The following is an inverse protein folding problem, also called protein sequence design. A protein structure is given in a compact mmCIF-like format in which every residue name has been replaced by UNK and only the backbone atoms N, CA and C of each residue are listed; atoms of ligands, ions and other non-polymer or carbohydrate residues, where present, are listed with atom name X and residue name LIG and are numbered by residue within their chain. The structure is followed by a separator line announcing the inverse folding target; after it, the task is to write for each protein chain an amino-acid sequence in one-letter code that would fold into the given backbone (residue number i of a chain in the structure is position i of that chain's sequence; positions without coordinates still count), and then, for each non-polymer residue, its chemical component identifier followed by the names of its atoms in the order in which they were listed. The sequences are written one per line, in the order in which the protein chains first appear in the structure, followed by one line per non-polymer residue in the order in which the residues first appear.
data_IF_421945493506
#
_entry.id   IF_421945493506
#
_cell.length_a   1.000
_cell.length_b   1.000
_cell.length_c   1.000
_cell.angle_alpha   90.00
_cell.angle_beta   90.00
_cell.angle_gamma   90.00
#
_symmetry.space_group_name_H-M   'P 1'
#
loop_
_entity.id
_entity.type
_entity.pdbx_description
1 polymer ?
#
# COMPACT_ATOMS: atom_id res chain seq x y z
N UNK A 1 9.34 3.35 22.41
CA UNK A 1 10.25 2.94 21.64
C UNK A 1 10.40 1.32 21.83
N UNK A 2 10.87 1.08 23.46
CA UNK A 2 11.21 -0.34 24.17
C UNK A 2 9.90 -1.27 24.60
N UNK A 3 8.85 -0.38 24.83
CA UNK A 3 7.82 -1.13 25.32
C UNK A 3 6.96 -1.10 24.01
N UNK A 4 6.89 -0.61 22.58
CA UNK A 4 6.09 -0.78 21.00
C UNK A 4 7.40 -2.41 20.64
N UNK A 5 8.41 -2.28 20.91
CA UNK A 5 8.89 -3.37 20.20
C UNK A 5 9.23 -4.75 21.38
N UNK A 6 8.59 -4.60 22.41
CA UNK A 6 8.20 -5.91 23.26
C UNK A 6 7.05 -6.40 23.15
N UNK A 7 6.23 -5.58 23.23
CA UNK A 7 4.39 -5.48 22.50
C UNK A 7 4.53 -6.13 20.95
N UNK A 8 5.34 -5.72 20.18
CA UNK A 8 5.40 -6.16 18.59
C UNK A 8 6.33 -7.75 18.68
N UNK A 9 6.98 -8.18 19.32
CA UNK A 9 7.99 -9.26 19.53
C UNK A 9 6.95 -10.47 20.41
N UNK A 10 6.36 -10.21 21.43
CA UNK A 10 5.15 -10.37 22.03
C UNK A 10 4.19 -11.54 21.38
N UNK A 11 3.63 -10.15 20.64
CA UNK A 11 2.72 -10.70 19.10
C UNK A 11 3.05 -11.71 17.97
N UNK A 12 4.06 -10.59 17.14
CA UNK A 12 4.53 -10.95 15.96
C UNK A 12 5.41 -12.42 15.58
N UNK A 13 6.40 -12.28 16.98
CA UNK A 13 7.25 -13.15 17.07
C UNK A 13 7.28 -14.11 18.14
N UNK A 14 6.25 -14.51 18.83
CA UNK A 14 5.80 -14.93 20.20
C UNK A 14 4.36 -15.75 19.40
N UNK A 15 3.46 -14.85 19.89
CA UNK A 15 2.15 -15.75 20.01
C UNK A 15 1.37 -16.61 18.62
N UNK A 16 1.52 -15.55 17.51
CA UNK A 16 1.55 -16.01 16.55
C UNK A 16 2.09 -17.18 15.71
N UNK A 17 3.57 -17.08 15.80
CA UNK A 17 4.12 -18.28 15.02
C UNK A 17 3.80 -19.61 16.18
N UNK A 18 3.65 -19.45 17.25
CA UNK A 18 3.12 -20.62 18.20
C UNK A 18 2.13 -20.94 17.70
N UNK A 19 0.58 -20.37 17.45
CA UNK A 19 -0.29 -20.59 17.37
C UNK A 19 -0.51 -21.18 16.09
N UNK A 20 0.57 -20.76 15.09
CA UNK A 20 0.22 -21.68 13.90
C UNK A 20 0.89 -22.78 13.65
N UNK A 21 2.17 -23.17 14.00
CA UNK A 21 3.08 -24.02 14.57
C UNK A 21 1.99 -25.07 14.99
N UNK A 22 1.54 -24.75 15.94
CA UNK A 22 0.46 -25.86 17.00
C UNK A 22 -1.05 -26.24 16.13
N UNK A 23 -1.77 -25.20 14.90
CA UNK A 23 -2.54 -25.47 13.98
C UNK A 23 -2.84 -25.89 13.31
N UNK A 24 -1.03 -25.37 12.45
CA UNK A 24 -1.34 -25.35 11.26
C UNK A 24 0.56 -26.04 10.84
N UNK A 25 1.19 -26.79 11.44
CA UNK A 25 2.64 -27.09 10.99
C UNK A 25 3.29 -26.56 9.99
N UNK A 26 2.20 -27.16 8.86
CA UNK A 26 2.95 -27.67 7.42
C UNK A 26 2.78 -26.07 6.87
N UNK A 27 2.28 -25.06 7.71
CA UNK A 27 1.86 -23.99 6.89
C UNK A 27 3.33 -22.80 7.42
N UNK A 28 4.13 -22.23 6.21
CA UNK A 28 5.08 -21.54 6.91
C UNK A 28 4.30 -19.89 7.46
N UNK A 29 4.91 -19.00 8.56
CA UNK A 29 5.31 -17.73 9.00
C UNK A 29 5.59 -16.89 8.88
N UNK A 30 5.48 -15.55 8.28
CA UNK A 30 6.06 -14.45 8.57
C UNK A 30 5.58 -13.33 9.10
N UNK A 31 6.21 -12.62 10.16
CA UNK A 31 6.31 -11.79 11.09
C UNK A 31 5.18 -10.84 10.85
N UNK A 32 5.32 -10.02 9.43
CA UNK A 32 4.89 -8.70 9.10
C UNK A 32 5.54 -8.74 7.55
N UNK A 33 4.58 -8.20 6.42
CA UNK A 33 4.74 -7.80 5.00
C UNK A 33 5.27 -6.24 4.96
N UNK A 34 5.98 -5.48 4.26
CA UNK A 34 6.84 -6.41 4.34
C UNK A 34 7.72 -6.73 5.27
N UNK A 35 8.82 -8.07 5.71
CA UNK A 35 9.36 -8.50 6.18
C UNK A 35 10.34 -7.57 6.49
N UNK A 36 11.14 -7.06 5.48
CA UNK A 36 12.60 -6.52 5.06
C UNK A 36 12.51 -5.69 4.78
N UNK A 37 12.27 -5.25 3.47
CA UNK A 37 12.37 -4.38 2.30
C UNK A 37 11.56 -3.47 2.72
N UNK A 38 11.80 -2.21 2.32
CA UNK A 38 11.45 -0.39 1.88
C UNK A 38 11.61 0.05 1.12
N UNK A 39 10.90 0.22 0.26
CA UNK A 39 10.62 0.80 -1.15
C UNK A 39 11.83 2.15 -0.82
N UNK A 40 11.69 2.83 -0.08
CA UNK A 40 12.94 4.30 0.45
C UNK A 40 14.01 4.04 0.78
N UNK A 41 15.03 2.44 0.95
CA UNK A 41 16.10 1.81 0.73
C UNK A 41 16.25 0.64 -0.42
N UNK A 42 16.48 1.45 -1.68
CA UNK A 42 16.52 0.06 -3.09
C UNK A 42 17.50 -0.85 -2.97
N UNK A 43 18.46 -0.38 -1.76
CA UNK A 43 19.48 -2.38 -1.44
C UNK A 43 18.42 -3.03 -1.00
N UNK A 44 17.40 -2.61 -0.13
CA UNK A 44 16.50 -3.82 0.80
C UNK A 44 15.95 -4.62 0.38
N UNK A 45 15.50 -3.97 -1.10
CA UNK A 45 14.51 -4.61 -2.49
C UNK A 45 15.05 -6.17 -2.56
N UNK A 46 16.06 -6.41 -2.31
CA UNK A 46 16.55 -7.78 -3.08
C UNK A 46 16.53 -8.80 -1.70
N UNK A 47 15.93 -8.45 -0.43
CA UNK A 47 15.18 -9.53 0.33
C UNK A 47 13.79 -9.70 1.12
N UNK A 48 13.47 -10.82 1.01
CA UNK A 48 11.88 -11.02 1.33
C UNK A 48 11.12 -10.61 0.39
N UNK A 49 9.70 -10.05 0.50
CA UNK A 49 8.69 -8.86 0.01
C UNK A 49 9.01 -7.61 -0.26
N UNK A 50 7.83 -7.38 -0.64
CA UNK A 50 8.02 -5.84 -0.68
C UNK A 50 7.04 -5.41 -1.06
N UNK A 51 6.77 -3.60 -0.29
CA UNK A 51 5.45 -3.05 -0.89
C UNK A 51 6.06 -1.40 -1.17
N UNK A 52 5.87 -1.70 -2.54
CA UNK A 52 6.64 -0.70 -3.41
C UNK A 52 5.75 0.34 -4.27
N UNK A 53 5.78 1.13 -2.59
CA UNK A 53 4.52 2.96 -3.24
C UNK A 53 5.12 3.74 -3.55
N UNK A 54 7.06 3.58 -4.23
CA UNK A 54 7.59 4.74 -4.65
C UNK A 54 6.40 5.14 -6.22
N UNK A 55 6.17 4.18 -6.57
CA UNK A 55 4.55 4.68 -7.69
C UNK A 55 4.06 6.09 -7.21
N UNK A 56 2.80 5.07 -6.61
CA UNK A 56 1.68 5.79 -5.89
C UNK A 56 2.46 7.22 -5.18
N UNK A 57 2.54 6.88 -3.97
CA UNK A 57 3.22 8.07 -2.98
C UNK A 57 4.75 8.60 -2.91
N UNK A 58 5.60 7.97 -3.53
CA UNK A 58 6.59 8.67 -4.19
C UNK A 58 6.45 9.31 -5.30
N UNK A 59 5.46 9.70 -6.42
CA UNK A 59 5.55 10.05 -7.03
C UNK A 59 6.37 9.72 -8.50
N UNK A 60 6.76 8.29 -8.20
CA UNK A 60 7.87 8.06 -9.48
C UNK A 60 7.12 7.75 -10.44
N UNK A 61 7.47 7.82 -11.94
CA UNK A 61 6.70 7.13 -13.14
C UNK A 61 6.63 5.97 -13.19
N UNK A 62 5.41 5.47 -13.88
CA UNK A 62 4.91 3.88 -13.82
C UNK A 62 6.22 2.89 -14.63
N UNK A 63 7.27 3.58 -15.26
CA UNK A 63 8.58 3.16 -15.42
C UNK A 63 9.57 2.04 -14.21
N UNK A 64 9.17 3.17 -13.13
CA UNK A 64 9.95 2.71 -12.19
C UNK A 64 9.58 1.27 -11.82
N UNK A 65 8.55 0.97 -12.05
CA UNK A 65 8.31 -0.88 -11.82
C UNK A 65 9.25 -1.90 -12.94
N UNK A 66 9.70 -1.18 -13.30
CA UNK A 66 10.42 -2.21 -14.55
C UNK A 66 12.03 -2.00 -14.43
N UNK A 67 12.38 -0.72 -13.32
CA UNK A 67 13.55 -0.43 -12.52
C UNK A 67 13.67 -1.10 -11.65
N UNK A 68 12.61 -1.20 -10.42
CA UNK A 68 12.61 -1.10 -8.80
C UNK A 68 12.20 -2.22 -8.79
N UNK A 69 12.80 -3.82 -9.04
CA UNK A 69 12.30 -4.91 -9.40
C UNK A 69 12.28 -5.73 -7.64
N UNK A 70 11.48 -5.98 -6.57
CA UNK A 70 11.83 -6.63 -5.42
C UNK A 70 11.86 -8.24 -5.90
N UNK A 71 12.34 -8.91 -4.76
CA UNK A 71 12.26 -10.38 -4.84
C UNK A 71 11.01 -10.92 -4.72
N UNK A 72 10.32 -10.40 -4.45
CA UNK A 72 8.66 -10.69 -4.16
C UNK A 72 7.66 -9.33 -4.14
N UNK A 73 6.69 -8.93 -4.85
CA UNK A 73 6.05 -8.13 -5.44
C UNK A 73 4.89 -8.12 -4.29
N UNK A 74 4.60 -8.09 -2.96
CA UNK A 74 3.19 -7.77 -2.03
C UNK A 74 2.00 -6.91 -2.26
N UNK A 75 2.43 -5.50 -2.36
CA UNK A 75 2.08 -4.58 -2.89
C UNK A 75 2.72 -3.51 -3.62
N UNK A 76 2.17 -3.23 -4.81
CA UNK A 76 2.19 -1.66 -5.59
C UNK A 76 0.99 -1.43 -6.36
N UNK A 77 0.53 -0.41 -6.58
CA UNK A 77 -0.54 0.22 -6.53
C UNK A 77 -0.68 1.92 -7.35
N UNK A 78 -2.06 1.52 -7.81
CA UNK A 78 -1.71 3.60 -7.91
C UNK A 78 -4.06 3.49 -8.63
N UNK A 79 -3.74 4.72 -7.63
CA UNK A 79 -5.63 5.06 -7.59
C UNK A 79 -5.86 5.41 -8.95
N UNK A 80 -7.15 4.84 -9.00
CA UNK A 80 -8.23 5.27 -9.81
C UNK A 80 -10.08 6.08 -9.48
N UNK A 81 -10.48 6.89 -10.13
CA UNK A 81 -11.81 7.05 -9.50
C UNK A 81 -12.76 5.77 -10.11
N UNK A 82 -13.71 5.31 -9.33
CA UNK A 82 -14.95 3.88 -9.85
C UNK A 82 -15.39 4.67 -10.95
N UNK A 83 -15.96 3.81 -11.81
CA UNK A 83 -16.66 4.17 -13.26
C UNK A 83 -17.99 5.29 -13.03
N UNK A 84 -18.62 5.91 -13.86
CA UNK A 84 -19.38 7.20 -13.48
C UNK A 84 -20.85 6.15 -12.88
N UNK A 85 -21.34 5.14 -13.19
CA UNK A 85 -22.50 4.56 -12.75
C UNK A 85 -21.96 4.25 -11.08
N UNK A 86 -20.82 4.31 -10.27
CA UNK A 86 -20.81 4.45 -9.24
C UNK A 86 -20.82 5.20 -8.23
N UNK A 87 -19.78 6.57 -9.30
CA UNK A 87 -20.05 7.61 -8.80
C UNK A 87 -21.68 8.50 -8.60
N UNK A 88 -22.19 8.00 -10.04
CA UNK A 88 -23.67 8.40 -9.72
C UNK A 88 -24.39 7.87 -8.10
N UNK A 89 -23.94 6.77 -7.64
CA UNK A 89 -24.78 6.32 -6.44
C UNK A 89 -24.26 6.92 -4.97
N UNK A 90 -23.15 8.19 -5.11
CA UNK A 90 -22.92 9.23 -4.01
C UNK A 90 -22.71 10.70 -4.45
N UNK A 91 -22.82 10.84 -5.92
CA UNK A 91 -22.40 12.33 -6.08
C UNK A 91 -24.04 12.69 -7.24
N UNK A 92 -24.10 14.13 -6.94
CA UNK A 92 -24.77 14.66 -8.05
C UNK A 92 -23.94 15.31 -8.97
N UNK A 93 -24.86 15.18 -10.53
CA UNK A 93 -23.77 15.84 -11.59
C UNK A 93 -23.17 17.43 -11.41
N UNK A 94 -23.57 18.28 -10.39
CA UNK A 94 -23.31 19.65 -9.97
C UNK A 94 -21.69 19.32 -9.29
N UNK A 95 -21.78 18.01 -8.74
CA UNK A 95 -20.55 17.23 -7.82
C UNK A 95 -19.05 16.92 -8.92
N UNK A 96 -19.73 16.34 -10.00
CA UNK A 96 -18.90 16.52 -10.85
C UNK A 96 -17.17 16.78 -11.13
N UNK A 97 -16.69 17.26 -10.14
CA UNK A 97 -15.66 17.60 -10.39
C UNK A 97 -14.33 17.24 -9.35
N UNK A 98 -13.24 16.96 -9.63
CA UNK A 98 -12.41 16.20 -8.86
C UNK A 98 -11.99 16.68 -7.39
N UNK A 99 -12.35 17.90 -7.23
CA UNK A 99 -11.99 18.89 -6.29
C UNK A 99 -13.03 19.24 -5.34
N UNK A 100 -14.87 18.97 -5.75
CA UNK A 100 -15.56 19.20 -5.31
C UNK A 100 -15.71 18.53 -3.70
N UNK A 101 -16.26 19.22 -2.80
CA UNK A 101 -16.20 18.56 -1.32
C UNK A 101 -16.85 16.84 -1.27
N UNK A 102 -17.94 16.75 -2.07
CA UNK A 102 -18.11 15.29 -2.07
C UNK A 102 -17.31 14.48 -2.69
N UNK A 103 -16.55 15.13 -3.90
CA UNK A 103 -15.31 13.96 -4.49
C UNK A 103 -14.32 13.89 -3.02
N UNK A 104 -13.93 14.78 -2.41
CA UNK A 104 -12.65 14.67 -1.52
C UNK A 104 -13.39 14.42 -0.03
N UNK A 105 -14.32 13.88 0.17
CA UNK A 105 -14.85 13.41 1.23
C UNK A 105 -14.90 11.59 0.81
N UNK A 106 -15.47 11.46 -0.41
CA UNK A 106 -14.45 10.04 -0.48
C UNK A 106 -13.23 9.45 -1.21
N UNK A 107 -12.32 10.68 -1.12
CA UNK A 107 -10.97 10.26 -1.22
C UNK A 107 -10.32 10.37 0.13
N UNK A 108 -9.63 9.05 0.28
CA UNK A 108 -9.18 8.84 1.61
C UNK A 108 -7.50 8.68 1.87
N UNK A 109 -7.03 8.51 0.71
CA UNK A 109 -5.42 8.56 0.37
C UNK A 109 -5.15 10.39 0.48
N UNK A 110 -3.71 10.21 1.37
CA UNK A 110 -3.03 11.68 2.31
C UNK A 110 -2.32 12.73 0.67
N UNK A 111 -2.46 12.06 -0.56
CA UNK A 111 -1.79 12.78 -1.63
C UNK A 111 -3.11 12.85 -2.43
N UNK A 112 -4.32 11.58 -2.41
CA UNK A 112 -5.43 11.92 -2.87
C UNK A 112 -5.55 12.42 -4.52
N UNK A 113 -6.71 13.24 -5.14
CA UNK A 113 -7.10 13.61 -6.28
C UNK A 113 -5.87 13.70 -7.54
N UNK A 114 -5.23 15.36 -6.30
CA UNK A 114 -4.17 15.60 -6.94
C UNK A 114 -3.07 14.55 -7.61
N UNK A 115 -3.11 13.51 -7.30
CA UNK A 115 -2.00 12.43 -7.70
C UNK A 115 -2.23 11.86 -9.16
N UNK A 116 -3.34 11.35 -9.04
CA UNK A 116 -4.06 11.14 -10.35
C UNK A 116 -4.02 12.26 -11.13
N UNK A 117 -4.71 13.34 -11.21
CA UNK A 117 -4.49 14.80 -12.02
C UNK A 117 -2.85 14.71 -12.56
N UNK A 118 -1.83 14.89 -11.81
CA UNK A 118 -0.29 14.86 -12.14
C UNK A 118 -0.01 14.21 -12.91
N UNK A 119 -0.12 12.46 -12.87
CA UNK A 119 -0.22 11.70 -13.90
C UNK A 119 -0.76 11.37 -15.14
N UNK A 120 -1.91 12.29 -15.17
CA UNK A 120 -2.61 12.34 -16.69
C UNK A 120 -1.96 13.31 -17.17
N UNK A 121 -1.44 14.58 -16.89
CA UNK A 121 -0.40 15.51 -17.33
C UNK A 121 0.45 15.24 -17.53
N UNK A 122 1.52 14.21 -17.71
CA UNK A 122 2.56 13.72 -17.78
C UNK A 122 2.48 13.56 -19.25
#
# INVERSE_FOLDING_TARGET
MAEFRKGYNKTFREILPEIVHRLAPQTAYTQSSPDTANWGNAKSLAYGDSHYWGLWHGREPFEVLGQKIPRFMSEFGFQAFPEMKTIRTFAEEKDFDINSDVMKIHQKSGIGNAAIKQYMDM
#
